data_IF_647641336743
#
_entry.id   IF_647641336743
#
_cell.length_a   1.000
_cell.length_b   1.000
_cell.length_c   1.000
_cell.angle_alpha   90.00
_cell.angle_beta   90.00
_cell.angle_gamma   90.00
#
_symmetry.space_group_name_H-M   'P 1'
#
loop_
_entity.id
_entity.type
_entity.pdbx_description
1 polymer ?
#
# COMPACT_ATOMS: atom_id res chain seq x y z
N UNK A 1 17.53 2.02 -11.54
CA UNK A 1 18.62 1.10 -12.44
C UNK A 1 17.51 1.34 -13.36
N UNK A 2 18.59 1.50 -14.96
CA UNK A 2 17.64 1.61 -16.31
C UNK A 2 18.19 -0.07 -16.37
N UNK A 3 17.10 -0.27 -17.47
CA UNK A 3 17.17 -1.06 -18.25
C UNK A 3 16.97 -1.15 -19.79
N UNK A 4 17.45 -2.39 -20.52
CA UNK A 4 17.61 -2.18 -21.60
C UNK A 4 16.47 -2.12 -22.42
N UNK A 5 15.55 -2.61 -21.54
CA UNK A 5 13.72 -2.52 -22.16
C UNK A 5 13.23 -0.81 -22.31
N UNK A 6 13.98 0.33 -21.74
CA UNK A 6 13.47 1.55 -21.54
C UNK A 6 13.12 1.38 -19.79
N UNK A 7 12.33 0.19 -19.02
CA UNK A 7 11.99 0.60 -17.88
C UNK A 7 12.83 1.00 -16.70
N UNK A 8 12.54 1.49 -15.85
CA UNK A 8 13.42 1.59 -14.25
C UNK A 8 13.13 0.74 -13.70
N UNK A 9 14.51 0.06 -12.86
CA UNK A 9 13.72 -0.97 -11.73
C UNK A 9 14.30 -0.03 -10.33
N UNK A 10 13.83 -0.54 -9.83
CA UNK A 10 13.69 0.55 -8.37
C UNK A 10 14.18 -0.97 -6.87
N UNK A 11 15.23 -0.91 -6.04
CA UNK A 11 16.03 -1.64 -5.38
C UNK A 11 16.83 -0.82 -4.41
N UNK A 12 16.61 -2.28 -2.82
CA UNK A 12 17.00 -1.67 -2.05
C UNK A 12 17.99 -2.40 -1.79
N UNK A 13 19.38 -2.09 -1.98
CA UNK A 13 20.93 -2.30 -1.73
C UNK A 13 21.22 -1.59 -0.56
N UNK A 14 22.22 -2.73 0.56
CA UNK A 14 22.88 -2.43 1.55
C UNK A 14 24.92 -2.59 1.26
N UNK A 15 25.23 -1.86 1.94
CA UNK A 15 26.65 -1.64 1.90
C UNK A 15 26.99 -1.96 3.12
N UNK A 16 27.73 -3.60 2.52
CA UNK A 16 28.55 -4.19 3.74
C UNK A 16 29.93 -4.36 3.53
N UNK A 17 30.94 -4.13 4.36
CA UNK A 17 32.23 -4.37 4.35
C UNK A 17 32.66 -3.84 2.78
N UNK A 18 32.23 -2.93 2.65
CA UNK A 18 32.34 -2.18 0.81
C UNK A 18 31.79 -2.51 0.08
N UNK A 19 31.38 -3.48 -0.14
CA UNK A 19 30.03 -4.01 -1.17
C UNK A 19 29.25 -3.83 -0.64
N UNK A 20 28.35 -3.31 -2.27
CA UNK A 20 27.03 -3.44 -2.10
C UNK A 20 26.28 -4.71 -2.84
N UNK A 21 25.12 -4.77 -1.40
CA UNK A 21 24.81 -6.15 -1.73
C UNK A 21 23.10 -5.54 -2.03
N UNK A 22 22.79 -6.41 -2.64
CA UNK A 22 20.99 -6.36 -3.57
C UNK A 22 20.43 -7.24 -2.33
N UNK A 23 19.71 -6.60 -1.68
CA UNK A 23 18.82 -7.33 -0.77
C UNK A 23 17.61 -7.48 -0.80
N UNK A 24 16.79 -6.74 -2.42
CA UNK A 24 15.56 -6.92 -2.62
C UNK A 24 14.77 -6.06 -3.99
N UNK A 25 14.61 -6.68 -4.79
CA UNK A 25 14.34 -5.53 -6.07
C UNK A 25 12.91 -5.02 -5.79
N UNK A 26 12.19 -4.03 -5.31
CA UNK A 26 10.90 -3.60 -5.53
C UNK A 26 9.95 -3.84 -6.38
N UNK A 27 10.75 -3.31 -7.68
CA UNK A 27 9.64 -3.50 -9.44
C UNK A 27 10.33 -2.69 -10.68
N UNK A 28 10.12 -2.58 -11.27
CA UNK A 28 10.43 -1.84 -12.51
C UNK A 28 8.98 -0.83 -12.80
N UNK A 29 9.12 0.11 -13.69
CA UNK A 29 8.61 1.08 -14.05
C UNK A 29 8.80 1.62 -15.41
N UNK A 30 8.44 2.66 -16.53
CA UNK A 30 8.79 3.17 -17.21
C UNK A 30 8.34 4.85 -17.38
N UNK A 31 7.16 5.22 -16.37
CA UNK A 31 6.58 6.23 -15.82
C UNK A 31 7.20 6.93 -14.92
N UNK A 32 7.46 7.83 -14.56
CA UNK A 32 8.04 8.60 -13.75
C UNK A 32 7.17 8.53 -12.27
N UNK A 33 5.48 8.83 -12.09
CA UNK A 33 4.73 8.37 -11.64
C UNK A 33 4.71 7.09 -10.87
N UNK A 34 4.86 6.11 -11.63
CA UNK A 34 5.12 4.63 -11.30
C UNK A 34 6.56 4.27 -10.78
N UNK A 35 7.39 5.09 -10.82
CA UNK A 35 8.49 4.69 -10.09
C UNK A 35 8.75 6.01 -8.88
N UNK A 36 8.25 6.75 -8.45
CA UNK A 36 7.95 7.79 -7.59
C UNK A 36 7.02 6.84 -6.58
N UNK A 37 6.49 5.83 -6.95
CA UNK A 37 5.25 4.68 -5.83
C UNK A 37 5.89 3.47 -5.70
N UNK A 38 6.93 3.11 -6.60
CA UNK A 38 7.99 1.88 -6.23
C UNK A 38 8.83 2.61 -5.47
N UNK A 39 9.51 3.87 -5.33
CA UNK A 39 10.35 4.56 -4.50
C UNK A 39 9.81 5.00 -3.00
N UNK A 40 8.76 5.08 -2.95
CA UNK A 40 8.12 5.13 -1.37
C UNK A 40 7.76 4.04 -1.35
N UNK A 41 7.82 3.07 -1.70
CA UNK A 41 7.44 1.35 -1.41
C UNK A 41 8.67 0.74 -1.16
N UNK A 42 9.77 1.25 -1.35
CA UNK A 42 11.05 1.14 -1.71
C UNK A 42 11.81 1.69 -0.24
N UNK A 43 11.48 2.86 0.49
CA UNK A 43 11.49 3.30 1.71
C UNK A 43 10.83 2.43 3.14
N UNK A 44 9.53 2.57 3.09
CA UNK A 44 9.08 1.36 3.50
C UNK A 44 9.12 -0.15 3.72
N UNK A 45 9.99 -0.85 2.59
CA UNK A 45 10.29 -2.00 3.01
C UNK A 45 11.97 -1.47 3.58
N UNK A 46 12.69 -0.26 3.78
CA UNK A 46 13.96 -0.17 3.88
C UNK A 46 13.73 -0.49 6.19
N UNK A 47 12.59 0.44 6.00
CA UNK A 47 12.08 0.60 7.44
C UNK A 47 11.85 -0.80 8.30
N UNK A 48 10.84 -1.22 6.85
CA UNK A 48 10.92 -2.83 7.57
C UNK A 48 11.46 -3.70 8.01
N UNK A 49 12.69 -3.73 7.25
CA UNK A 49 13.93 -4.70 7.41
C UNK A 49 15.10 -4.40 8.08
N UNK A 50 14.94 -3.16 8.48
CA UNK A 50 15.71 -2.35 9.69
C UNK A 50 15.28 -2.40 11.01
N UNK A 51 14.06 -2.86 11.21
CA UNK A 51 13.04 -3.08 12.25
C UNK A 51 13.35 -1.76 13.31
N UNK A 52 13.44 -0.83 12.93
CA UNK A 52 13.03 0.72 13.61
C UNK A 52 11.99 0.96 13.49
N UNK A 53 10.84 0.32 14.05
CA UNK A 53 9.84 1.44 14.45
C UNK A 53 9.95 2.78 14.74
N UNK A 54 9.86 3.52 13.80
CA UNK A 54 9.48 4.82 14.41
C UNK A 54 8.45 5.67 15.48
N UNK A 55 9.20 5.66 16.21
CA UNK A 55 8.41 5.82 17.54
C UNK A 55 7.54 7.51 17.57
N UNK A 56 8.36 8.28 16.26
CA UNK A 56 7.98 9.65 16.31
C UNK A 56 6.98 9.76 14.43
N UNK A 57 6.15 9.98 14.04
CA UNK A 57 5.35 10.31 13.08
C UNK A 57 5.99 10.99 11.49
N UNK A 58 6.00 10.36 10.88
CA UNK A 58 6.87 10.86 9.54
C UNK A 58 5.83 12.32 8.94
N UNK A 59 6.34 13.09 8.32
CA UNK A 59 5.72 14.77 7.83
C UNK A 59 4.29 14.18 7.34
N UNK A 60 4.92 12.88 6.16
CA UNK A 60 3.84 12.57 5.35
C UNK A 60 3.00 11.23 6.15
N UNK A 61 2.94 11.36 7.20
CA UNK A 61 1.82 10.67 8.25
C UNK A 61 0.87 11.96 8.57
N UNK A 62 1.25 12.76 9.03
CA UNK A 62 0.55 13.86 9.34
C UNK A 62 -0.70 14.34 7.81
N UNK A 63 -0.65 13.69 7.05
CA UNK A 63 -1.69 14.06 5.85
C UNK A 63 -2.36 12.67 5.83
N UNK A 64 -1.99 11.87 6.38
CA UNK A 64 -2.35 10.61 6.68
C UNK A 64 -3.67 10.62 8.00
N UNK A 65 -3.08 11.23 9.00
CA UNK A 65 -3.95 11.47 10.20
C UNK A 65 -4.66 12.88 9.80
N UNK A 66 -4.24 13.70 8.93
CA UNK A 66 -5.60 14.93 8.92
C UNK A 66 -6.66 14.37 7.93
N UNK A 67 -6.22 13.48 7.47
CA UNK A 67 -7.49 12.62 6.21
C UNK A 67 -8.71 11.86 7.58
N UNK A 68 -7.67 11.06 8.56
CA UNK A 68 -8.46 10.24 9.46
C UNK A 68 -9.07 10.50 10.57
N UNK A 69 -8.55 12.52 11.13
CA UNK A 69 -9.22 13.40 11.75
C UNK A 69 -10.35 13.92 10.71
N UNK A 70 -10.59 13.81 9.49
CA UNK A 70 -11.34 14.38 9.01
C UNK A 70 -12.33 13.53 8.95
N UNK A 71 -12.81 12.27 8.86
CA UNK A 71 -13.81 10.90 9.30
C UNK A 71 -14.67 11.52 10.74
N UNK A 72 -15.72 12.04 10.03
CA UNK A 72 -16.63 11.94 11.22
C UNK A 72 -17.29 10.58 11.14
N UNK A 73 -18.33 10.61 12.67
CA UNK A 73 -18.97 9.43 12.89
C UNK A 73 -19.54 9.35 11.90
N UNK A 74 -20.50 10.02 11.03
CA UNK A 74 -21.60 9.96 10.15
C UNK A 74 -20.80 9.03 8.89
N UNK A 75 -19.68 8.86 9.14
CA UNK A 75 -18.57 8.21 8.02
C UNK A 75 -18.35 7.02 8.39
N UNK A 76 -19.04 6.63 9.43
CA UNK A 76 -18.61 5.21 10.17
C UNK A 76 -19.84 4.48 10.05
N UNK A 77 -20.16 3.72 8.88
CA UNK A 77 -21.68 2.75 9.04
C UNK A 77 -20.88 1.25 9.75
N UNK A 78 -22.04 1.09 10.28
CA UNK A 78 -21.78 -0.44 10.63
C UNK A 78 -22.26 -1.50 9.56
N UNK A 79 -21.91 -1.58 8.69
CA UNK A 79 -22.32 -2.89 7.93
C UNK A 79 -22.17 -4.22 8.28
N UNK A 80 -22.98 -4.61 9.54
CA UNK A 80 -22.78 -5.39 9.71
C UNK A 80 -24.47 -6.74 9.13
N UNK A 81 -25.60 -6.44 9.81
CA UNK A 81 -26.40 -7.57 9.32
C UNK A 81 -26.55 -7.40 7.53
N UNK A 82 -26.23 -5.94 7.31
CA UNK A 82 -26.85 -6.02 5.43
C UNK A 82 -25.94 -6.79 4.64
N UNK A 83 -24.14 -7.33 5.20
CA UNK A 83 -23.76 -7.95 4.81
C UNK A 83 -23.87 -9.36 5.23
N UNK A 84 -24.24 -9.86 5.79
CA UNK A 84 -24.84 -11.46 6.24
C UNK A 84 -26.29 -11.65 5.75
N UNK A 85 -27.01 -10.41 5.94
CA UNK A 85 -28.37 -10.49 5.52
C UNK A 85 -28.40 -10.44 3.89
N UNK A 86 -28.16 -10.19 2.78
CA UNK A 86 -27.47 -9.98 1.60
C UNK A 86 -26.86 -11.40 1.16
N UNK A 87 -26.18 -11.69 1.68
CA UNK A 87 -25.12 -12.82 1.25
C UNK A 87 -26.28 -14.34 1.78
N UNK A 88 -27.17 -13.92 2.65
CA UNK A 88 -28.30 -14.90 2.70
C UNK A 88 -29.72 -14.58 1.73
N UNK A 89 -29.65 -13.66 0.95
CA UNK A 89 -30.69 -13.55 -0.03
C UNK A 89 -30.58 -13.70 -0.65
N UNK A 90 -29.05 -13.74 -1.60
CA UNK A 90 -28.80 -14.23 -2.92
C UNK A 90 -28.35 -15.89 -2.62
N UNK A 91 -28.34 -16.70 -1.72
CA UNK A 91 -28.08 -18.02 -1.54
C UNK A 91 -29.85 -18.27 -1.62
N UNK A 92 -30.70 -17.94 -0.99
CA UNK A 92 -31.70 -17.88 -1.22
C UNK A 92 -32.34 -17.81 -2.50
N UNK A 93 -31.88 -17.25 -3.24
CA UNK A 93 -32.09 -16.92 -4.77
C UNK A 93 -33.02 -15.84 -5.35
N UNK A 94 -33.02 -14.98 -4.27
CA UNK A 94 -34.17 -13.84 -4.20
C UNK A 94 -33.48 -12.75 -5.03
N UNK A 95 -32.36 -12.86 -5.65
CA UNK A 95 -31.68 -12.06 -6.50
C UNK A 95 -31.66 -12.70 -7.93
N UNK A 96 -32.47 -13.51 -7.96
CA UNK A 96 -33.21 -14.25 -9.50
C UNK A 96 -34.71 -13.86 -9.94
N UNK A 97 -35.14 -13.41 -8.85
CA UNK A 97 -36.38 -12.62 -9.44
C UNK A 97 -36.29 -11.31 -9.66
N UNK A 98 -36.49 -11.59 -11.14
CA UNK A 98 -37.07 -10.25 -12.08
C UNK A 98 -38.00 -9.62 -11.47
N UNK A 99 -38.13 -8.36 -11.77
CA UNK A 99 -39.54 -7.53 -11.43
C UNK A 99 -40.72 -7.90 -12.48
#
# INVERSE_FOLDING_TARGET
KHNSSGSVSVQVIQKVKGQNKLIKTIGCATTQQKIDKLVIAGYEEIERITGQNNLFLSDKDTYTEEALLNISNSDIRTVGPEIIFGSIYNHIGFNQIEE
#
